data_IF_840523697555
#
_entry.id   IF_840523697555
#
_cell.length_a   1.000
_cell.length_b   1.000
_cell.length_c   1.000
_cell.angle_alpha   90.00
_cell.angle_beta   90.00
_cell.angle_gamma   90.00
#
_symmetry.space_group_name_H-M   'P 1'
#
loop_
_entity.id
_entity.type
_entity.pdbx_description
1 polymer ?
#
# COMPACT_ATOMS: atom_id res chain seq x y z
N UNK A 1 59.04 -22.62 86.73
CA UNK A 1 58.87 -22.58 84.91
C UNK A 1 58.70 -20.84 84.46
N UNK A 2 59.69 -20.38 84.63
CA UNK A 2 59.30 -18.58 84.74
C UNK A 2 60.44 -17.61 84.05
N UNK A 3 60.97 -18.05 83.65
CA UNK A 3 62.10 -17.61 82.80
C UNK A 3 62.03 -16.82 81.33
N UNK A 4 61.59 -17.72 80.72
CA UNK A 4 61.31 -17.40 79.52
C UNK A 4 60.41 -15.98 78.95
N UNK A 5 59.35 -16.41 79.93
CA UNK A 5 57.98 -15.26 80.02
C UNK A 5 58.67 -14.25 80.19
N UNK A 6 59.98 -13.74 80.95
CA UNK A 6 59.89 -12.28 81.75
C UNK A 6 61.09 -12.54 80.86
N UNK A 7 61.73 -13.12 79.98
CA UNK A 7 62.56 -12.06 79.31
C UNK A 7 62.16 -11.47 77.90
N UNK A 8 61.14 -12.34 77.41
CA UNK A 8 59.92 -11.97 76.37
C UNK A 8 59.46 -10.62 76.81
N UNK A 9 58.87 -10.64 77.63
CA UNK A 9 58.27 -9.23 78.43
C UNK A 9 59.44 -8.34 78.45
N UNK A 10 60.36 -8.34 79.56
CA UNK A 10 61.30 -7.49 79.07
C UNK A 10 62.55 -6.79 77.57
N UNK A 11 61.99 -8.24 76.85
CA UNK A 11 62.67 -7.67 75.49
C UNK A 11 61.17 -6.77 74.71
N UNK A 12 60.15 -6.68 74.92
CA UNK A 12 59.00 -5.99 74.33
C UNK A 12 58.60 -5.01 75.16
N UNK A 13 58.86 -4.55 76.36
CA UNK A 13 59.41 -3.62 77.42
C UNK A 13 60.40 -2.56 76.77
N UNK A 14 61.69 -2.70 76.22
CA UNK A 14 62.96 -2.94 75.88
C UNK A 14 62.16 -1.84 74.30
N UNK A 15 62.11 -2.79 73.37
CA UNK A 15 61.40 -2.45 71.94
C UNK A 15 60.38 -1.41 72.12
N UNK A 16 59.67 -1.26 72.90
CA UNK A 16 58.59 -0.47 73.29
C UNK A 16 59.04 0.92 74.20
N UNK A 17 60.31 0.64 74.73
CA UNK A 17 61.01 2.02 75.29
C UNK A 17 62.16 2.71 73.93
N UNK A 18 62.25 1.78 73.14
CA UNK A 18 63.57 2.42 71.89
C UNK A 18 62.67 2.35 71.11
N UNK A 19 61.37 2.83 70.63
CA UNK A 19 61.00 3.26 69.74
C UNK A 19 59.99 4.47 69.95
N UNK A 20 61.10 5.28 69.07
CA UNK A 20 60.43 7.49 69.19
C UNK A 20 58.93 7.52 69.39
N UNK A 21 58.53 8.09 70.73
CA UNK A 21 57.29 8.16 70.37
C UNK A 21 56.84 9.38 69.25
N UNK A 22 57.58 9.77 68.69
CA UNK A 22 57.41 10.73 67.41
C UNK A 22 56.89 10.04 65.67
N UNK A 23 57.66 8.87 65.76
CA UNK A 23 57.71 8.11 64.96
C UNK A 23 56.48 7.12 64.99
N UNK A 24 55.53 6.99 66.21
CA UNK A 24 54.63 6.14 66.33
C UNK A 24 53.75 7.19 66.19
N UNK A 25 53.25 8.20 66.62
CA UNK A 25 52.10 8.89 66.36
C UNK A 25 51.96 9.55 64.60
N UNK A 26 53.36 9.67 63.99
CA UNK A 26 52.93 9.92 62.60
C UNK A 26 52.79 9.01 62.34
N UNK A 27 53.23 7.43 62.16
CA UNK A 27 52.43 6.42 61.53
C UNK A 27 51.27 6.39 62.02
N UNK A 28 50.60 6.38 63.26
CA UNK A 28 48.98 6.58 63.43
C UNK A 28 48.45 7.54 62.68
N UNK A 29 49.21 8.80 62.69
CA UNK A 29 48.03 9.65 61.81
C UNK A 29 48.13 9.20 60.20
N UNK A 30 49.16 8.65 59.85
CA UNK A 30 49.01 8.12 58.14
C UNK A 30 47.82 7.07 57.95
N UNK A 31 47.87 6.03 59.10
CA UNK A 31 46.53 5.01 59.12
C UNK A 31 45.39 5.72 58.96
N UNK A 32 45.54 6.29 60.32
CA UNK A 32 43.86 7.85 60.12
C UNK A 32 43.39 7.82 58.80
N UNK A 33 44.21 9.01 58.38
CA UNK A 33 44.68 9.02 57.05
C UNK A 33 43.96 8.13 55.42
N UNK A 34 44.98 6.96 56.02
CA UNK A 34 44.46 5.55 55.12
C UNK A 34 43.22 5.02 54.87
N UNK A 35 42.85 5.22 56.34
CA UNK A 35 41.43 4.45 56.60
C UNK A 35 40.20 5.62 56.10
N UNK A 36 40.15 7.06 56.04
CA UNK A 36 39.61 7.85 55.85
C UNK A 36 39.47 7.66 54.32
N UNK A 37 40.51 7.54 53.36
CA UNK A 37 40.70 7.25 51.61
C UNK A 37 40.25 5.92 51.70
N UNK A 38 40.63 4.91 52.17
CA UNK A 38 39.59 3.71 52.14
C UNK A 38 37.98 3.73 51.82
N UNK A 39 37.67 4.36 53.11
CA UNK A 39 36.16 4.51 53.34
C UNK A 39 35.55 5.50 52.08
N UNK A 40 36.49 6.27 51.96
CA UNK A 40 35.75 7.71 50.47
C UNK A 40 36.16 6.95 49.17
N UNK A 41 37.15 5.75 49.09
CA UNK A 41 37.49 4.94 47.71
C UNK A 41 36.03 3.72 47.55
N UNK A 42 35.74 3.46 48.68
CA UNK A 42 34.63 2.42 48.75
C UNK A 42 33.21 2.69 48.61
N UNK A 43 33.18 3.90 48.93
CA UNK A 43 31.92 4.65 49.07
C UNK A 43 31.78 5.39 47.52
N UNK A 44 32.75 5.65 46.84
CA UNK A 44 33.00 5.91 45.32
C UNK A 44 32.84 5.00 44.42
N UNK A 45 33.17 3.43 44.91
CA UNK A 45 32.80 2.16 44.24
C UNK A 45 31.47 2.03 43.84
N UNK A 46 30.59 1.87 45.16
CA UNK A 46 29.67 2.16 45.65
C UNK A 46 28.33 3.00 45.13
N UNK A 47 28.80 3.71 44.16
CA UNK A 47 28.13 5.09 43.70
C UNK A 47 28.41 4.51 41.60
N UNK A 48 29.62 4.11 41.45
CA UNK A 48 29.79 3.78 40.19
C UNK A 48 29.39 2.05 40.01
N UNK A 49 29.08 1.58 41.08
CA UNK A 49 28.31 0.39 40.75
C UNK A 49 26.66 0.91 40.57
N UNK A 50 26.22 1.17 41.59
CA UNK A 50 24.71 1.70 40.80
C UNK A 50 24.79 2.82 39.65
N UNK A 51 25.28 3.45 39.15
CA UNK A 51 25.30 3.80 38.37
C UNK A 51 25.55 3.03 36.78
N UNK A 52 26.61 1.70 37.36
CA UNK A 52 26.40 0.97 36.10
C UNK A 52 25.52 0.38 35.65
N UNK A 53 24.51 -0.39 37.34
CA UNK A 53 23.70 -0.92 37.04
C UNK A 53 22.36 -0.36 36.55
N UNK A 54 21.66 1.21 36.73
CA UNK A 54 21.48 1.93 36.19
C UNK A 54 21.19 2.27 34.95
N UNK A 55 22.58 2.24 33.97
CA UNK A 55 23.18 2.46 32.57
C UNK A 55 22.34 0.90 31.81
N UNK A 56 22.80 0.10 32.29
CA UNK A 56 22.43 -1.69 32.27
C UNK A 56 21.10 -1.72 32.05
N UNK A 57 20.22 -1.16 32.90
CA UNK A 57 18.86 -1.32 32.24
C UNK A 57 18.16 -0.37 31.12
N UNK A 58 18.70 1.05 31.69
CA UNK A 58 18.61 1.83 30.05
C UNK A 58 19.17 0.90 29.07
N UNK A 59 20.03 0.62 28.73
CA UNK A 59 20.96 0.18 27.75
C UNK A 59 19.93 -1.74 27.55
N UNK A 60 19.11 -2.09 28.09
CA UNK A 60 17.81 -3.06 28.30
C UNK A 60 17.06 -2.69 27.62
N UNK A 61 16.17 -1.62 28.51
CA UNK A 61 14.64 -0.82 27.84
C UNK A 61 15.30 -0.29 26.28
N UNK A 62 16.24 -0.22 26.02
CA UNK A 62 16.54 0.88 24.57
C UNK A 62 16.58 -0.62 23.88
N UNK A 63 16.95 -1.75 24.32
CA UNK A 63 17.34 -2.74 23.13
C UNK A 63 16.22 -3.17 22.63
N UNK A 64 14.70 -3.58 24.13
CA UNK A 64 13.60 -4.19 23.53
C UNK A 64 13.06 -3.23 22.97
N UNK A 65 13.04 -2.08 23.37
CA UNK A 65 12.24 -0.76 22.16
C UNK A 65 12.81 -0.92 20.70
N UNK A 66 14.33 -1.13 20.65
CA UNK A 66 14.77 -1.01 19.38
C UNK A 66 14.20 -2.40 18.42
N UNK A 67 14.16 -3.73 19.08
CA UNK A 67 13.78 -5.16 18.70
C UNK A 67 12.18 -4.90 18.10
N UNK A 68 11.13 -4.05 19.44
CA UNK A 68 9.63 -3.62 18.54
C UNK A 68 9.70 -3.21 17.64
N UNK A 69 10.69 -1.81 17.12
CA UNK A 69 10.55 -1.53 16.23
C UNK A 69 10.93 -1.66 15.11
N UNK A 70 12.08 -2.46 15.58
CA UNK A 70 12.25 -3.77 14.06
C UNK A 70 11.45 -4.91 13.57
N UNK A 71 10.75 -5.36 14.55
CA UNK A 71 9.60 -5.80 14.08
C UNK A 71 8.55 -5.21 13.36
N UNK A 72 8.03 -3.69 13.78
CA UNK A 72 7.18 -3.03 13.22
C UNK A 72 7.34 -2.82 11.70
N UNK A 73 8.16 -2.80 11.74
CA UNK A 73 9.20 -2.39 10.81
C UNK A 73 8.97 -3.25 9.40
N UNK A 74 9.49 -4.94 9.79
CA UNK A 74 9.25 -5.74 8.84
C UNK A 74 7.35 -6.08 8.66
N UNK A 75 6.99 -6.28 9.86
CA UNK A 75 5.15 -6.00 9.82
C UNK A 75 5.16 -5.12 8.54
N UNK A 76 5.63 -3.54 8.46
CA UNK A 76 4.85 -3.05 7.72
C UNK A 76 5.43 -2.67 6.90
N UNK A 77 6.66 -3.65 5.89
CA UNK A 77 7.60 -3.83 4.90
C UNK A 77 6.40 -5.22 4.19
N UNK A 78 5.80 -6.15 4.64
CA UNK A 78 4.91 -6.89 4.61
C UNK A 78 3.54 -6.28 3.97
N UNK A 79 2.38 -5.78 4.55
CA UNK A 79 1.40 -5.17 4.31
C UNK A 79 2.09 -4.37 3.07
N UNK A 80 3.11 -3.86 3.25
CA UNK A 80 3.12 -2.31 1.54
C UNK A 80 3.12 -3.81 0.75
N UNK A 81 4.06 -4.66 0.59
CA UNK A 81 3.84 -5.55 -0.22
C UNK A 81 2.54 -5.93 -0.87
N UNK A 82 1.53 -6.12 -0.18
CA UNK A 82 0.76 -6.68 -0.14
C UNK A 82 -0.23 -5.96 -0.67
N UNK A 83 -0.47 -4.87 -0.37
CA UNK A 83 -0.89 -3.59 -1.08
C UNK A 83 -0.36 -3.27 -2.64
N UNK A 84 0.41 -2.91 -2.59
CA UNK A 84 1.40 -2.92 -4.07
C UNK A 84 0.88 -4.22 -4.71
N UNK A 85 0.60 -5.68 -4.53
CA UNK A 85 0.60 -7.08 -5.06
C UNK A 85 -1.22 -6.23 -5.59
N UNK A 86 -1.92 -5.96 -4.66
CA UNK A 86 -3.53 -5.78 -4.90
C UNK A 86 -3.25 -4.93 -5.77
N UNK A 87 -2.51 -3.60 -6.29
CA UNK A 87 -2.62 -2.28 -6.74
C UNK A 87 -2.50 -3.18 -8.14
N UNK A 88 -1.49 -4.10 -8.65
CA UNK A 88 -0.98 -4.49 -9.40
C UNK A 88 -2.10 -5.41 -10.09
N UNK A 89 -2.70 -6.30 -9.28
CA UNK A 89 -3.94 -7.09 -10.03
C UNK A 89 -5.00 -5.56 -10.19
N UNK A 90 -5.79 -5.16 -9.66
CA UNK A 90 -6.66 -3.99 -9.62
C UNK A 90 -6.64 -3.19 -11.09
N UNK A 91 -4.78 -2.85 -11.75
CA UNK A 91 -4.32 -2.30 -12.73
C UNK A 91 -4.72 -3.46 -14.12
N UNK A 92 -4.15 -4.66 -13.66
CA UNK A 92 -4.53 -5.37 -14.93
C UNK A 92 -5.99 -5.68 -15.27
N UNK A 93 -7.20 -5.65 -14.41
CA UNK A 93 -8.49 -6.32 -14.06
C UNK A 93 -8.88 -4.80 -15.19
N UNK A 94 -8.43 -3.35 -14.81
CA UNK A 94 -8.88 -2.26 -15.28
C UNK A 94 -8.37 -2.23 -16.63
N UNK A 95 -7.01 -2.36 -16.48
CA UNK A 95 -6.65 -2.30 -18.37
C UNK A 95 -7.39 -3.55 -18.95
N UNK A 96 -7.81 -4.69 -19.24
CA UNK A 96 -8.56 -5.57 -19.39
C UNK A 96 -10.26 -5.27 -19.87
N UNK A 97 -10.44 -4.72 -18.88
CA UNK A 97 -11.75 -3.86 -18.84
C UNK A 97 -11.68 -2.47 -20.10
N UNK A 98 -11.06 -1.87 -20.19
CA UNK A 98 -10.49 -1.07 -21.16
C UNK A 98 -10.91 -1.10 -22.63
N UNK A 99 -9.87 -2.73 -22.60
CA UNK A 99 -9.46 -3.39 -23.68
C UNK A 99 -10.46 -3.84 -24.14
N UNK A 100 -11.42 -4.60 -23.22
CA UNK A 100 -13.15 -5.38 -23.94
C UNK A 100 -13.93 -4.44 -23.76
N UNK A 101 -14.70 -3.45 -22.67
CA UNK A 101 -16.11 -2.98 -22.73
C UNK A 101 -16.15 -2.65 -23.99
N UNK A 102 -15.40 -1.38 -24.79
CA UNK A 102 -15.77 -0.49 -26.42
C UNK A 102 -16.31 -1.85 -27.01
N UNK A 103 -15.28 -3.09 -27.39
CA UNK A 103 -16.33 -3.62 -28.09
C UNK A 103 -16.97 -4.36 -27.90
N UNK A 104 -17.19 -4.94 -26.77
CA UNK A 104 -19.20 -5.65 -25.64
C UNK A 104 -19.72 -4.10 -25.91
N UNK A 105 -19.46 -2.98 -25.80
CA UNK A 105 -20.76 -1.66 -26.13
C UNK A 105 -21.07 -1.54 -27.49
N UNK A 106 -20.09 -1.73 -28.40
CA UNK A 106 -20.74 -1.99 -29.81
C UNK A 106 -21.56 -2.87 -30.24
N UNK A 107 -21.12 -4.10 -30.11
CA UNK A 107 -21.95 -5.42 -30.08
C UNK A 107 -23.20 -5.68 -29.53
N UNK A 108 -23.70 -4.88 -28.45
CA UNK A 108 -24.92 -4.68 -27.30
C UNK A 108 -25.20 -3.62 -28.34
N UNK A 109 -24.40 -2.58 -28.70
CA UNK A 109 -25.66 -1.27 -29.31
C UNK A 109 -25.80 -1.69 -30.95
N UNK A 110 -25.42 -2.68 -31.54
CA UNK A 110 -25.78 -3.24 -32.83
C UNK A 110 -26.96 -4.11 -32.38
N UNK A 111 -27.02 -5.30 -31.15
CA UNK A 111 -28.34 -5.79 -31.08
C UNK A 111 -29.65 -5.03 -30.40
N UNK A 112 -29.05 -3.83 -30.23
CA UNK A 112 -30.26 -2.99 -29.70
C UNK A 112 -31.43 -2.58 -30.82
N UNK A 113 -32.59 -2.97 -30.33
CA UNK A 113 -34.01 -2.64 -31.02
C UNK A 113 -33.44 -0.97 -31.71
N UNK A 114 -33.09 0.18 -31.08
CA UNK A 114 -33.23 1.45 -31.48
C UNK A 114 -32.10 1.39 -32.60
N UNK A 115 -31.13 0.62 -32.61
CA UNK A 115 -30.02 0.40 -34.00
C UNK A 115 -30.65 0.18 -35.16
N UNK A 116 -31.83 -1.15 -34.79
CA UNK A 116 -32.32 -1.52 -36.14
C UNK A 116 -33.42 -0.62 -36.65
N UNK A 117 -34.34 -0.23 -35.52
CA UNK A 117 -35.14 0.94 -36.53
C UNK A 117 -34.46 2.17 -36.86
N UNK A 118 -33.16 2.27 -36.31
CA UNK A 118 -32.47 3.52 -36.87
C UNK A 118 -31.42 2.95 -38.45
N UNK A 119 -31.76 2.11 -38.57
CA UNK A 119 -31.10 1.38 -39.86
C UNK A 119 -32.41 1.41 -40.83
N UNK A 120 -33.65 1.17 -40.05
CA UNK A 120 -34.78 0.98 -41.29
C UNK A 120 -35.15 2.22 -41.40
N UNK A 121 -35.01 3.73 -41.19
CA UNK A 121 -35.36 4.82 -41.28
C UNK A 121 -34.14 5.49 -41.65
N UNK A 122 -33.17 5.12 -41.76
CA UNK A 122 -31.76 5.18 -42.94
C UNK A 122 -31.80 5.06 -44.33
N UNK A 123 -32.70 3.71 -44.43
CA UNK A 123 -32.77 3.12 -45.48
C UNK A 123 -33.79 3.40 -46.80
N UNK A 124 -35.02 3.76 -46.12
CA UNK A 124 -36.30 4.70 -46.36
C UNK A 124 -35.53 6.09 -47.36
N UNK A 125 -35.13 6.76 -45.69
CA UNK A 125 -34.46 8.43 -46.75
C UNK A 125 -33.69 8.33 -47.44
N UNK A 126 -32.74 7.26 -47.82
CA UNK A 126 -31.91 6.85 -48.54
C UNK A 126 -32.42 6.65 -50.51
N UNK A 127 -33.60 5.58 -49.77
CA UNK A 127 -34.04 5.16 -51.18
C UNK A 127 -35.38 6.31 -51.24
N UNK A 128 -35.62 7.15 -50.96
CA UNK A 128 -36.75 7.84 -50.92
C UNK A 128 -35.71 9.18 -51.90
N UNK A 129 -34.61 9.70 -51.36
CA UNK A 129 -33.78 10.13 -52.01
C UNK A 129 -33.14 9.93 -53.54
N UNK A 130 -32.96 8.16 -53.31
CA UNK A 130 -32.60 7.90 -54.75
C UNK A 130 -33.41 8.04 -56.00
N UNK A 131 -34.95 7.59 -55.80
CA UNK A 131 -35.91 8.06 -56.45
C UNK A 131 -35.86 9.21 -56.81
N UNK A 132 -36.34 10.34 -55.91
CA UNK A 132 -36.19 11.35 -55.99
C UNK A 132 -35.26 11.99 -57.64
N UNK A 133 -34.06 11.65 -57.10
CA UNK A 133 -33.08 11.55 -57.95
C UNK A 133 -33.25 10.98 -59.47
N UNK A 134 -33.59 9.47 -59.65
CA UNK A 134 -34.15 9.09 -60.59
C UNK A 134 -35.15 9.84 -61.18
N UNK A 135 -36.44 10.06 -60.91
CA UNK A 135 -37.51 10.84 -61.40
C UNK A 135 -37.41 12.30 -61.98
N UNK A 136 -36.69 13.05 -60.99
CA UNK A 136 -35.78 14.37 -61.91
C UNK A 136 -35.40 13.93 -62.86
N UNK A 137 -34.36 12.92 -63.11
CA UNK A 137 -33.66 12.68 -64.14
C UNK A 137 -34.50 12.11 -65.25
N UNK A 138 -35.49 11.26 -64.67
CA UNK A 138 -36.27 10.46 -66.27
C UNK A 138 -37.22 12.38 -66.86
N UNK A 139 -38.14 12.32 -66.06
CA UNK A 139 -38.81 13.77 -66.05
C UNK A 139 -37.41 14.55 -67.40
N UNK A 140 -36.34 14.91 -67.31
CA UNK A 140 -35.49 15.89 -68.01
C UNK A 140 -35.08 15.38 -69.09
N UNK A 141 -35.12 13.30 -69.55
CA UNK A 141 -35.43 12.66 -70.70
C UNK A 141 -36.76 12.95 -71.42
N UNK A 142 -37.67 12.56 -70.70
CA UNK A 142 -39.04 12.38 -71.26
C UNK A 142 -40.02 13.27 -70.54
N UNK A 143 -39.92 14.66 -71.44
CA UNK A 143 -40.84 15.40 -70.32
C UNK A 143 -42.61 15.25 -71.06
N UNK A 144 -42.76 14.52 -72.03
CA UNK A 144 -44.10 14.46 -72.04
C UNK A 144 -44.91 13.14 -71.67
N UNK A 145 -43.90 12.17 -71.02
CA UNK A 145 -44.61 10.94 -70.16
C UNK A 145 -44.87 11.76 -68.56
N UNK A 146 -46.06 11.38 -68.28
CA UNK A 146 -46.94 12.17 -66.85
C UNK A 146 -46.16 10.55 -66.06
N UNK A 147 -45.63 11.04 -65.22
CA UNK A 147 -45.39 9.54 -63.53
C UNK A 147 -46.51 10.45 -62.66
N UNK A 148 -47.26 9.12 -62.52
CA UNK A 148 -48.07 9.00 -61.36
C UNK A 148 -47.33 9.29 -59.96
N UNK A 149 -48.00 9.74 -58.85
CA UNK A 149 -47.94 11.00 -57.69
C UNK A 149 -46.42 9.90 -56.86
N UNK A 150 -45.62 10.75 -56.16
CA UNK A 150 -44.36 10.57 -55.21
C UNK A 150 -45.18 9.57 -54.56
N UNK A 151 -44.65 8.31 -54.03
CA UNK A 151 -44.88 7.19 -53.51
C UNK A 151 -44.66 7.48 -52.17
N UNK A 152 -44.15 8.55 -51.65
CA UNK A 152 -43.48 8.81 -50.30
C UNK A 152 -44.15 9.84 -50.01
N UNK A 153 -45.18 10.55 -50.24
CA UNK A 153 -46.01 11.84 -50.35
C UNK A 153 -46.71 10.91 -49.06
N UNK A 154 -46.54 11.03 -47.83
CA UNK A 154 -47.27 10.47 -46.85
C UNK A 154 -49.04 11.09 -47.13
N UNK A 155 -49.78 10.03 -47.69
CA UNK A 155 -51.03 10.30 -47.53
C UNK A 155 -51.77 9.92 -46.03
N UNK A 156 -52.60 10.27 -45.99
CA UNK A 156 -53.71 10.34 -44.34
C UNK A 156 -54.06 9.07 -43.98
N UNK A 157 -54.33 8.54 -45.47
CA UNK A 157 -54.84 6.90 -44.69
C UNK A 157 -53.60 6.38 -44.40
N UNK A 158 -52.25 6.26 -44.65
CA UNK A 158 -51.05 5.45 -44.07
C UNK A 158 -50.81 5.51 -43.29
N UNK A 159 -51.37 6.57 -42.48
CA UNK A 159 -51.37 7.29 -40.86
C UNK A 159 -51.59 6.65 -40.01
N UNK A 160 -52.56 5.39 -40.72
CA UNK A 160 -53.35 4.63 -39.69
C UNK A 160 -53.27 3.28 -39.71
N UNK A 161 -52.11 2.37 -40.45
CA UNK A 161 -51.88 1.13 -40.51
C UNK A 161 -51.05 0.70 -39.59
N UNK A 162 -51.67 0.00 -38.73
CA UNK A 162 -50.70 -0.74 -37.55
C UNK A 162 -48.78 -0.95 -38.20
N UNK A 163 -48.38 -0.52 -38.10
CA UNK A 163 -46.82 -0.94 -38.38
C UNK A 163 -46.33 -2.42 -37.88
N UNK A 164 -46.52 -3.48 -37.97
CA UNK A 164 -46.06 -4.89 -37.75
C UNK A 164 -44.43 -4.63 -37.19
N UNK A 165 -44.18 -4.60 -35.54
CA UNK A 165 -42.97 -4.37 -34.90
C UNK A 165 -41.89 -5.30 -34.88
N UNK A 166 -42.46 -6.74 -35.64
CA UNK A 166 -41.86 -7.98 -35.78
C UNK A 166 -41.76 -8.50 -36.24
N UNK A 167 -41.23 -8.95 -37.97
CA UNK A 167 -41.30 -9.73 -39.26
C UNK A 167 -39.74 -10.46 -39.19
N UNK A 168 -39.74 -11.71 -38.84
CA UNK A 168 -38.51 -12.40 -38.31
C UNK A 168 -38.24 -12.64 -40.11
N UNK A 169 -36.97 -11.85 -40.43
CA UNK A 169 -36.45 -12.56 -41.61
C UNK A 169 -35.81 -14.09 -41.59
N UNK A 170 -36.06 -15.16 -42.81
CA UNK A 170 -35.23 -16.23 -42.75
C UNK A 170 -33.96 -16.28 -42.89
N UNK A 171 -33.09 -16.03 -42.03
CA UNK A 171 -31.73 -15.94 -41.84
C UNK A 171 -30.62 -17.50 -42.14
N UNK A 172 -31.78 -18.57 -42.88
CA UNK A 172 -31.37 -19.84 -43.24
C UNK A 172 -30.31 -19.20 -44.26
N UNK A 173 -28.89 -19.76 -43.63
CA UNK A 173 -27.93 -20.23 -44.92
C UNK A 173 -27.89 -21.17 -45.65
N UNK A 174 -28.08 -21.15 -47.39
CA UNK A 174 -28.50 -22.49 -47.88
C UNK A 174 -27.53 -23.12 -48.24
N UNK A 175 -27.04 -24.52 -48.12
CA UNK A 175 -26.59 -25.73 -48.40
C UNK A 175 -25.50 -25.39 -49.39
N UNK A 176 -24.51 -25.74 -49.33
CA UNK A 176 -23.62 -25.56 -50.09
C UNK A 176 -23.43 -26.74 -51.25
N UNK A 177 -23.43 -26.02 -52.46
CA UNK A 177 -23.65 -27.50 -53.51
C UNK A 177 -21.81 -27.56 -53.60
#
# INVERSE_FOLDING_TARGET
MGNRASLLEAELEKLKTERDPEQLTRARQRVDELEADNAKLRSRVDELTNRLEEADKELNELREGLAESQHQLREQKVDRRKANDELLKLMRENESLKAELPGRSVVNYKQSVGFGWGLRQMGQVLYEYGYRVALARFQARYSDLEVDSDPFTEQLEDSSVPMETHQEFDDSIPPEE
#
